data_IF_070700762366
#
_entry.id   IF_070700762366
#
_cell.length_a   1.000
_cell.length_b   1.000
_cell.length_c   1.000
_cell.angle_alpha   90.00
_cell.angle_beta   90.00
_cell.angle_gamma   90.00
#
_symmetry.space_group_name_H-M   'P 1'
#
loop_
_entity.id
_entity.type
_entity.pdbx_description
1 polymer ?
#
# COMPACT_ATOMS: atom_id res chain seq x y z
N UNK A 1 27.46 -6.15 3.97
CA UNK A 1 26.09 -6.57 3.46
C UNK A 1 26.43 -8.09 3.08
N UNK A 2 25.05 -8.68 3.75
CA UNK A 2 25.58 -10.31 3.58
C UNK A 2 24.43 -10.50 1.87
N UNK A 3 24.96 -11.22 1.21
CA UNK A 3 24.27 -11.60 0.01
C UNK A 3 22.79 -12.03 0.58
N UNK A 4 21.75 -11.56 -0.14
CA UNK A 4 20.40 -11.78 0.24
C UNK A 4 19.65 -13.08 -0.23
N UNK A 5 19.85 -14.22 -0.02
CA UNK A 5 18.88 -15.22 -0.06
C UNK A 5 17.74 -15.88 -0.10
N UNK A 6 17.16 -15.65 -1.08
CA UNK A 6 15.68 -15.92 -1.18
C UNK A 6 15.00 -17.23 -1.30
N UNK A 7 14.32 -17.39 -0.65
CA UNK A 7 13.57 -18.75 -0.02
C UNK A 7 12.30 -18.71 -0.84
N UNK A 8 11.42 -19.61 -1.26
CA UNK A 8 10.03 -20.13 -0.89
C UNK A 8 9.47 -20.57 -0.06
N UNK A 9 8.84 -19.89 1.21
CA UNK A 9 8.90 -20.83 2.24
C UNK A 9 7.23 -20.59 2.43
N UNK A 10 6.50 -22.09 3.03
CA UNK A 10 5.09 -21.94 3.25
C UNK A 10 4.69 -21.10 4.51
N UNK A 11 3.47 -20.83 4.39
CA UNK A 11 2.54 -19.48 5.75
C UNK A 11 3.18 -20.32 7.05
N UNK A 12 2.76 -21.99 7.09
CA UNK A 12 3.04 -22.15 9.07
C UNK A 12 4.22 -22.35 8.95
N UNK A 13 5.04 -21.97 8.25
CA UNK A 13 6.82 -21.84 9.07
C UNK A 13 6.75 -20.52 8.69
N UNK A 14 6.38 -19.54 8.52
CA UNK A 14 6.52 -17.81 9.13
C UNK A 14 5.57 -17.64 10.32
N UNK A 15 6.97 -17.57 11.45
CA UNK A 15 6.54 -16.78 12.58
C UNK A 15 5.87 -15.00 12.52
N UNK A 16 4.88 -14.45 13.14
CA UNK A 16 4.95 -13.03 13.07
C UNK A 16 6.34 -12.59 14.08
N UNK A 17 6.85 -11.27 14.19
CA UNK A 17 7.55 -10.61 14.84
C UNK A 17 6.51 -10.37 15.82
N UNK A 18 6.81 -10.37 17.13
CA UNK A 18 6.20 -10.47 18.80
C UNK A 18 6.26 -8.66 19.47
N UNK A 19 7.62 -8.71 18.84
CA UNK A 19 8.22 -7.24 19.03
C UNK A 19 7.76 -6.39 17.79
N UNK A 20 6.62 -6.58 17.05
CA UNK A 20 6.65 -5.81 15.99
C UNK A 20 5.60 -4.08 16.86
N UNK A 21 7.05 -2.91 16.17
CA UNK A 21 6.63 -1.44 16.17
C UNK A 21 4.89 -1.03 16.29
N UNK A 22 3.70 -1.81 15.79
CA UNK A 22 2.35 -1.66 15.61
C UNK A 22 2.05 -1.78 16.79
N UNK A 23 2.18 -2.19 18.06
CA UNK A 23 1.79 -3.01 19.35
C UNK A 23 2.67 -3.37 20.59
N UNK A 24 2.33 -3.13 21.57
CA UNK A 24 3.27 -3.91 22.66
C UNK A 24 3.68 -5.06 22.32
N UNK A 25 4.96 -5.53 23.04
CA UNK A 25 5.89 -6.47 22.48
C UNK A 25 4.95 -7.87 23.47
N UNK A 26 4.47 -8.99 22.65
CA UNK A 26 3.91 -10.15 23.20
C UNK A 26 4.62 -11.22 23.28
N UNK A 27 4.06 -12.11 23.77
CA UNK A 27 4.39 -13.42 23.91
C UNK A 27 4.11 -14.68 23.09
N UNK A 28 3.14 -14.56 22.61
CA UNK A 28 2.86 -15.52 21.68
C UNK A 28 1.93 -15.43 20.65
N UNK A 29 2.33 -15.98 19.74
CA UNK A 29 1.59 -15.98 17.98
C UNK A 29 0.23 -15.27 17.60
N UNK A 30 -0.33 -16.43 18.90
CA UNK A 30 -2.29 -15.57 19.37
C UNK A 30 -2.22 -13.98 19.54
N UNK A 31 -1.46 -14.09 20.45
CA UNK A 31 -1.34 -12.39 21.18
C UNK A 31 -1.19 -11.51 19.53
N UNK A 32 0.00 -11.94 18.67
CA UNK A 32 0.89 -11.40 17.97
C UNK A 32 -0.33 -11.22 16.77
N UNK A 33 -1.19 -11.83 16.18
CA UNK A 33 -2.09 -12.25 15.57
C UNK A 33 -3.35 -10.94 15.81
N UNK A 34 -4.03 -10.98 17.42
CA UNK A 34 -4.97 -10.13 17.90
C UNK A 34 -4.66 -9.39 17.66
N UNK A 35 -3.31 -8.63 18.66
CA UNK A 35 -3.02 -7.50 18.28
C UNK A 35 -2.74 -6.72 16.96
N UNK A 36 -2.58 -7.25 15.95
CA UNK A 36 -2.34 -7.01 14.50
C UNK A 36 -4.10 -6.79 13.64
N UNK A 37 -4.53 -7.50 14.27
CA UNK A 37 -6.14 -7.74 14.21
C UNK A 37 -6.81 -6.16 14.55
N UNK A 38 -6.52 -5.68 15.52
CA UNK A 38 -6.91 -5.07 16.04
C UNK A 38 -6.59 -3.60 15.94
N UNK A 39 -5.06 -3.44 15.86
CA UNK A 39 -4.56 -2.46 14.95
C UNK A 39 -4.94 -2.42 13.53
N UNK A 40 -5.30 -2.85 12.75
CA UNK A 40 -5.47 -3.04 11.30
C UNK A 40 -6.61 -3.37 10.63
N UNK A 41 -7.92 -3.54 11.55
CA UNK A 41 -9.15 -4.30 11.22
C UNK A 41 -9.24 -4.32 9.92
N UNK A 42 -10.10 -3.57 9.31
CA UNK A 42 -11.10 -2.97 7.89
C UNK A 42 -9.84 -3.37 6.56
N UNK A 43 -8.61 -2.68 7.04
CA UNK A 43 -6.84 -2.73 6.61
C UNK A 43 -6.65 -4.15 6.28
N UNK A 44 -7.57 -4.98 6.86
CA UNK A 44 -6.89 -6.38 6.67
C UNK A 44 -7.32 -6.96 5.57
N UNK A 45 -8.95 -6.79 5.39
CA UNK A 45 -10.13 -7.23 4.44
C UNK A 45 -9.74 -6.84 3.30
N UNK A 46 -9.31 -5.25 3.14
CA UNK A 46 -8.78 -4.55 2.02
C UNK A 46 -7.68 -5.28 1.22
N UNK A 47 -6.52 -5.57 2.02
CA UNK A 47 -5.22 -6.31 1.52
C UNK A 47 -5.78 -7.45 1.06
N UNK A 48 -6.36 -8.52 2.01
CA UNK A 48 -6.69 -9.81 2.05
C UNK A 48 -7.66 -10.11 0.38
N UNK A 49 -8.27 -9.20 -0.11
CA UNK A 49 -9.09 -8.83 -0.99
C UNK A 49 -8.15 -8.81 -2.65
N UNK A 50 -7.08 -7.62 -2.23
CA UNK A 50 -6.07 -6.99 -3.09
C UNK A 50 -5.42 -8.56 -3.43
N UNK A 51 -4.84 -9.28 -2.69
CA UNK A 51 -4.34 -10.15 -2.95
C UNK A 51 -4.95 -11.51 -3.23
N UNK A 52 -6.04 -11.55 -3.29
CA UNK A 52 -6.31 -12.89 -3.54
C UNK A 52 -7.14 -12.76 -5.09
N UNK A 53 -6.75 -11.06 -5.61
CA UNK A 53 -6.87 -10.66 -7.09
C UNK A 53 -6.05 -10.39 -7.70
N UNK A 54 -5.00 -10.39 -7.06
CA UNK A 54 -3.22 -10.10 -8.01
C UNK A 54 -2.34 -10.45 -7.40
N UNK A 55 -2.87 -11.46 -6.23
CA UNK A 55 -1.06 -12.33 -5.57
C UNK A 55 -0.54 -11.46 -4.93
N UNK A 56 0.31 -11.67 -4.65
CA UNK A 56 1.70 -10.77 -3.66
C UNK A 56 2.12 -9.85 -4.86
N UNK A 57 2.75 -8.87 -4.19
CA UNK A 57 3.35 -7.62 -4.72
C UNK A 57 4.71 -8.19 -4.67
N UNK A 58 5.11 -8.54 -6.08
CA UNK A 58 6.86 -9.12 -6.83
C UNK A 58 7.75 -8.11 -6.29
N UNK A 59 7.09 -6.82 -6.18
CA UNK A 59 8.25 -5.49 -6.02
C UNK A 59 8.43 -5.35 -4.10
N UNK A 60 7.17 -6.17 -3.54
CA UNK A 60 8.03 -5.79 -1.97
C UNK A 60 7.93 -7.16 -1.46
N UNK A 61 9.46 -7.89 -1.41
CA UNK A 61 9.87 -9.25 -0.66
C UNK A 61 9.51 -9.01 0.67
N UNK A 62 9.09 -10.31 1.09
CA UNK A 62 9.06 -10.34 2.45
C UNK A 62 10.13 -10.31 3.65
N UNK A 63 10.62 -9.76 3.99
CA UNK A 63 11.90 -10.11 5.14
C UNK A 63 11.54 -10.61 5.89
N UNK A 64 12.67 -11.87 6.09
CA UNK A 64 12.62 -12.75 7.36
C UNK A 64 14.04 -13.24 8.02
N UNK A 65 13.85 -13.15 9.32
CA UNK A 65 15.26 -13.74 9.60
C UNK A 65 14.71 -15.31 10.53
N UNK A 66 15.98 -15.83 10.51
CA UNK A 66 16.08 -17.36 10.57
C UNK A 66 15.85 -17.80 12.06
N UNK A 67 14.87 -18.59 12.47
CA UNK A 67 14.49 -18.96 14.30
C UNK A 67 14.24 -20.32 13.93
N UNK A 68 15.46 -21.18 14.30
CA UNK A 68 15.22 -22.78 14.77
C UNK A 68 14.84 -22.91 13.45
N UNK A 69 13.75 -24.15 13.12
CA UNK A 69 13.31 -24.44 11.98
C UNK A 69 12.29 -23.68 11.12
N UNK A 70 12.29 -22.63 11.32
CA UNK A 70 11.14 -21.71 11.24
C UNK A 70 11.57 -20.31 10.71
N UNK A 71 11.28 -19.29 10.53
CA UNK A 71 11.07 -17.79 9.97
C UNK A 71 10.45 -17.05 10.88
N UNK A 72 10.95 -15.77 11.05
CA UNK A 72 10.92 -14.47 12.13
C UNK A 72 10.30 -13.43 11.22
N UNK A 73 8.81 -12.49 10.83
CA UNK A 73 8.96 -12.15 9.69
C UNK A 73 9.52 -10.73 10.11
N UNK A 74 10.12 -10.21 9.59
CA UNK A 74 10.74 -8.48 10.10
C UNK A 74 10.23 -7.63 9.51
N UNK A 75 9.74 -7.61 8.01
CA UNK A 75 9.37 -6.95 7.17
C UNK A 75 8.02 -7.38 6.46
N UNK A 76 7.30 -6.75 6.79
CA UNK A 76 6.01 -7.46 5.83
C UNK A 76 4.83 -8.36 6.86
N UNK A 77 5.09 -8.27 8.00
CA UNK A 77 4.15 -8.40 8.75
C UNK A 77 2.29 -8.25 9.11
N UNK A 78 2.19 -7.39 8.79
CA UNK A 78 0.66 -7.52 7.84
C UNK A 78 0.49 -8.10 6.84
N UNK A 79 0.99 -8.39 6.33
CA UNK A 79 0.61 -9.35 4.87
C UNK A 79 0.86 -10.57 5.32
N UNK A 80 1.98 -11.19 5.94
CA UNK A 80 2.15 -12.40 6.53
C UNK A 80 0.61 -12.47 7.66
N UNK A 81 0.53 -11.98 8.44
CA UNK A 81 -1.00 -11.92 9.12
C UNK A 81 -2.28 -11.72 8.32
N UNK A 82 -2.24 -11.09 7.27
CA UNK A 82 -3.10 -11.35 6.40
C UNK A 82 -3.61 -12.58 5.54
N UNK A 83 -2.35 -13.46 5.27
CA UNK A 83 -2.36 -14.82 5.00
C UNK A 83 -2.82 -15.49 5.77
N UNK A 84 -2.01 -15.75 7.39
CA UNK A 84 -2.73 -16.56 8.39
C UNK A 84 -3.71 -16.48 8.23
N UNK A 85 -4.54 -15.36 8.35
CA UNK A 85 -6.16 -15.12 8.62
C UNK A 85 -6.93 -15.58 7.39
N UNK A 86 -6.37 -15.66 6.00
CA UNK A 86 -6.82 -16.24 4.82
C UNK A 86 -6.75 -17.79 5.16
N UNK A 87 -5.97 -17.90 5.37
CA UNK A 87 -5.55 -19.77 5.12
C UNK A 87 -6.40 -20.05 6.60
N UNK A 88 -6.27 -19.61 7.58
CA UNK A 88 -7.43 -20.10 9.05
C UNK A 88 -8.24 -18.66 9.33
N UNK A 89 -8.91 -18.45 9.12
CA UNK A 89 -10.28 -17.07 9.62
C UNK A 89 -10.58 -17.56 11.25
N UNK A 90 -10.42 -18.88 11.77
CA UNK A 90 -10.46 -19.24 12.70
C UNK A 90 -10.00 -18.68 13.94
N UNK A 91 -8.56 -18.20 13.59
CA UNK A 91 -7.63 -16.89 14.48
C UNK A 91 -7.72 -15.59 14.64
N UNK A 92 -9.26 -14.93 13.59
CA UNK A 92 -10.31 -13.97 13.55
C UNK A 92 -10.51 -14.16 15.30
N UNK A 93 -10.25 -12.98 16.44
CA UNK A 93 -10.55 -12.78 17.59
C UNK A 93 -12.68 -12.38 17.11
N UNK A 94 -13.05 -13.40 18.12
CA UNK A 94 -14.33 -13.60 18.34
C UNK A 94 -15.44 -12.24 18.30
N UNK A 95 -14.83 -11.29 19.27
CA UNK A 95 -15.33 -9.82 18.92
C UNK A 95 -15.37 -8.95 17.31
N UNK A 96 -14.58 -9.72 16.09
CA UNK A 96 -14.40 -8.93 14.57
C UNK A 96 -15.24 -10.22 14.20
N UNK A 97 -16.88 -10.25 14.38
CA UNK A 97 -17.12 -11.34 13.32
C UNK A 97 -17.62 -10.73 12.11
N UNK A 98 -17.89 -9.87 11.99
CA UNK A 98 -17.77 -8.87 10.30
C UNK A 98 -16.47 -9.25 9.65
N UNK A 99 -15.24 -9.09 10.72
CA UNK A 99 -14.35 -9.63 9.55
C UNK A 99 -13.90 -11.26 9.72
N UNK A 100 -14.45 -11.42 10.39
CA UNK A 100 -14.04 -12.87 10.45
C UNK A 100 -15.07 -13.74 9.08
N UNK A 101 -16.28 -12.92 9.08
CA UNK A 101 -16.97 -13.72 7.64
C UNK A 101 -16.44 -13.29 6.42
N UNK A 102 -16.16 -11.99 6.25
CA UNK A 102 -15.30 -11.35 5.08
C UNK A 102 -13.76 -12.22 4.65
N UNK A 103 -12.98 -13.10 5.79
CA UNK A 103 -11.77 -13.91 5.55
C UNK A 103 -12.48 -15.18 5.34
N UNK A 104 -13.59 -15.89 6.17
CA UNK A 104 -14.27 -16.68 5.05
C UNK A 104 -14.77 -16.42 4.14
N UNK A 105 -15.26 -15.68 3.25
CA UNK A 105 -15.78 -15.65 2.46
C UNK A 105 -14.01 -15.65 1.10
N UNK A 106 -13.21 -15.46 1.57
CA UNK A 106 -12.10 -15.30 0.59
C UNK A 106 -11.39 -16.38 0.94
N UNK A 107 -11.67 -16.75 1.63
CA UNK A 107 -10.76 -18.31 2.22
C UNK A 107 -11.34 -19.53 1.01
N UNK A 108 -12.91 -19.42 0.59
CA UNK A 108 -13.00 -20.55 -0.42
C UNK A 108 -12.67 -20.24 -1.37
N UNK A 109 -12.18 -19.31 -1.96
CA UNK A 109 -11.75 -19.25 -3.40
C UNK A 109 -10.83 -18.97 -3.39
N UNK A 110 -9.67 -18.82 -2.23
CA UNK A 110 -8.65 -18.03 -2.63
C UNK A 110 -7.55 -19.51 -2.71
N UNK A 111 -6.47 -19.19 -3.78
CA UNK A 111 -5.62 -19.67 -4.29
C UNK A 111 -4.26 -20.56 -3.21
N UNK A 112 -4.73 -21.09 -2.67
CA UNK A 112 -3.71 -22.27 -1.86
C UNK A 112 -2.40 -22.36 -1.91
N UNK A 113 -2.03 -22.16 -3.13
CA UNK A 113 -0.66 -22.38 -3.51
C UNK A 113 0.12 -21.23 -3.49
N UNK A 114 -0.60 -20.10 -3.34
CA UNK A 114 0.28 -18.40 -2.67
C UNK A 114 0.76 -18.90 -1.72
N UNK A 115 -0.11 -20.12 -0.32
CA UNK A 115 0.22 -20.32 1.01
C UNK A 115 1.69 -21.09 0.97
N UNK A 116 1.47 -22.03 -0.13
CA UNK A 116 3.12 -22.73 -0.11
C UNK A 116 4.42 -21.97 -0.21
N UNK A 117 4.03 -21.46 -1.35
CA UNK A 117 5.22 -20.93 -2.00
C UNK A 117 5.53 -18.89 -1.85
N UNK A 118 5.97 -18.51 -0.41
CA UNK A 118 5.33 -17.41 0.04
C UNK A 118 6.88 -16.97 -0.65
N UNK A 119 7.39 -15.77 -1.65
CA UNK A 119 8.48 -15.73 -1.42
C UNK A 119 9.56 -14.88 -0.63
N UNK A 120 10.36 -14.94 0.24
CA UNK A 120 10.76 -14.48 1.25
C UNK A 120 12.73 -13.93 0.56
N UNK A 121 13.06 -12.99 1.43
CA UNK A 121 14.39 -12.38 1.86
C UNK A 121 14.92 -12.78 2.93
N UNK A 122 15.67 -13.56 2.88
CA UNK A 122 16.33 -14.16 4.05
C UNK A 122 17.33 -13.00 4.62
N UNK A 123 17.92 -12.73 5.49
CA UNK A 123 19.52 -12.55 6.51
C UNK A 123 19.06 -12.60 7.65
N UNK A 124 20.36 -12.76 7.99
CA UNK A 124 20.69 -13.26 9.49
C UNK A 124 21.04 -12.08 10.79
N UNK A 125 21.73 -10.88 9.78
CA UNK A 125 22.36 -9.84 10.91
C UNK A 125 21.16 -8.93 11.43
N UNK A 126 21.33 -8.57 12.19
CA UNK A 126 19.91 -8.04 12.81
C UNK A 126 20.20 -6.72 12.99
N UNK A 127 21.48 -5.84 12.55
CA UNK A 127 21.49 -4.30 12.38
C UNK A 127 21.55 -3.74 10.74
N UNK A 128 21.98 -5.28 9.82
CA UNK A 128 21.11 -5.08 7.91
C UNK A 128 19.78 -5.34 7.93
N UNK A 129 18.93 -5.69 8.75
CA UNK A 129 17.88 -6.69 8.94
C UNK A 129 17.02 -4.88 9.31
N UNK A 130 17.17 -4.00 10.52
CA UNK A 130 16.93 -3.16 10.76
C UNK A 130 17.19 -1.69 10.20
N UNK A 131 18.30 -1.46 9.58
CA UNK A 131 18.46 -0.91 8.22
C UNK A 131 17.32 -0.84 6.86
N UNK A 132 17.12 -2.05 6.80
CA UNK A 132 15.89 -2.12 5.77
C UNK A 132 14.83 -1.90 6.18
N UNK A 133 14.43 -1.98 7.16
CA UNK A 133 12.84 -2.30 8.46
C UNK A 133 13.04 -0.59 8.40
N UNK A 134 13.97 0.63 8.68
CA UNK A 134 14.22 1.56 8.89
C UNK A 134 14.06 2.51 7.54
N UNK A 135 14.81 2.40 6.58
CA UNK A 135 14.38 2.60 5.42
C UNK A 135 12.93 2.54 4.51
N UNK A 136 12.45 1.72 5.00
CA UNK A 136 10.67 1.73 4.59
C UNK A 136 9.97 2.40 5.22
N UNK A 137 10.02 2.26 6.83
CA UNK A 137 8.95 3.00 7.80
C UNK A 137 9.01 4.20 8.04
N UNK A 138 10.31 4.56 7.86
CA UNK A 138 10.69 6.26 9.27
C UNK A 138 10.61 7.56 8.02
N UNK A 139 10.23 7.13 6.74
CA UNK A 139 9.88 8.31 5.56
C UNK A 139 11.41 8.50 4.70
N UNK A 140 11.35 9.39 4.33
CA UNK A 140 12.53 9.44 3.40
C UNK A 140 14.21 9.53 3.91
N UNK A 141 13.95 9.69 4.67
CA UNK A 141 15.55 9.59 5.41
C UNK A 141 16.84 10.42 4.78
N UNK A 142 16.62 11.85 4.32
CA UNK A 142 17.00 12.65 3.32
C UNK A 142 17.53 12.03 1.60
N UNK A 143 16.46 11.22 1.40
CA UNK A 143 16.47 10.52 0.12
C UNK A 143 16.41 8.89 0.31
N UNK A 144 17.07 8.25 1.71
CA UNK A 144 17.57 7.27 1.40
C UNK A 144 16.55 6.36 1.46
N UNK A 145 15.56 6.75 2.40
CA UNK A 145 14.28 6.06 1.97
C UNK A 145 13.14 6.15 0.61
N UNK A 146 11.74 6.13 1.25
CA UNK A 146 10.84 6.07 0.11
C UNK A 146 10.37 7.45 0.14
N UNK A 147 10.29 8.39 -1.18
CA UNK A 147 10.29 9.72 -1.40
C UNK A 147 8.38 9.22 -1.98
N UNK A 148 7.41 9.28 -0.93
CA UNK A 148 6.09 9.49 -1.33
C UNK A 148 5.44 10.66 -2.73
N UNK A 149 5.09 10.09 -3.35
CA UNK A 149 4.86 11.20 -4.78
C UNK A 149 3.83 12.41 -4.12
N UNK A 150 4.14 12.83 -4.61
CA UNK A 150 3.02 14.50 -4.29
C UNK A 150 1.86 14.11 -4.92
N UNK A 151 0.82 15.37 -5.09
CA UNK A 151 -0.69 15.09 -5.54
C UNK A 151 -0.58 15.25 -7.42
N UNK A 152 0.26 15.56 -7.32
CA UNK A 152 0.36 15.79 -9.24
C UNK A 152 1.19 14.59 -9.77
N UNK A 153 2.24 14.34 -9.20
CA UNK A 153 3.14 13.29 -9.51
C UNK A 153 1.65 11.61 -9.01
N UNK A 154 1.07 11.28 -8.40
CA UNK A 154 0.06 10.64 -8.25
C UNK A 154 -0.80 10.81 -8.97
N UNK A 155 -1.70 11.76 -9.39
CA UNK A 155 -2.47 11.76 -10.69
C UNK A 155 -2.25 11.43 -11.91
N UNK A 156 -0.87 11.86 -12.33
CA UNK A 156 -0.29 11.66 -13.46
C UNK A 156 -0.19 9.97 -13.57
N UNK A 157 0.09 9.70 -12.84
CA UNK A 157 0.15 7.87 -12.63
C UNK A 157 -1.07 7.24 -12.48
N UNK A 158 -2.12 7.90 -11.72
CA UNK A 158 -3.50 7.38 -12.65
C UNK A 158 -4.16 7.86 -13.61
N UNK A 159 -3.66 8.52 -14.33
CA UNK A 159 -3.24 8.81 -15.85
C UNK A 159 -3.40 7.52 -16.81
N UNK A 160 -2.20 7.30 -16.43
CA UNK A 160 -1.15 6.08 -17.38
C UNK A 160 -1.62 5.23 -16.94
N UNK A 161 -1.95 4.59 -15.92
CA UNK A 161 -2.36 3.49 -14.90
C UNK A 161 -3.77 3.02 -15.20
N UNK A 162 -5.03 3.88 -15.10
CA UNK A 162 -6.26 3.56 -15.18
C UNK A 162 -6.76 4.44 -16.04
N UNK A 163 -6.12 5.24 -17.25
CA UNK A 163 -6.47 5.83 -18.46
C UNK A 163 -7.86 7.14 -17.94
N UNK A 164 -7.83 7.74 -16.53
CA UNK A 164 -8.39 8.53 -16.45
C UNK A 164 -7.85 9.44 -16.29
N UNK A 165 -8.73 10.31 -17.39
CA UNK A 165 -8.40 11.81 -17.52
C UNK A 165 -8.34 13.12 -16.12
N UNK A 166 -7.25 13.32 -15.29
CA UNK A 166 -7.79 14.42 -14.29
C UNK A 166 -7.82 15.68 -15.10
N UNK A 167 -9.00 16.40 -15.24
CA UNK A 167 -9.52 17.82 -15.92
C UNK A 167 -8.27 18.83 -15.21
N UNK A 168 -7.89 18.87 -14.04
CA UNK A 168 -7.09 19.91 -13.50
C UNK A 168 -5.74 19.66 -14.37
N UNK A 169 -4.98 18.73 -14.07
CA UNK A 169 -3.75 18.10 -15.04
C UNK A 169 -3.69 18.73 -16.10
N UNK A 170 -5.02 18.46 -17.08
CA UNK A 170 -5.29 18.96 -18.57
C UNK A 170 -5.25 20.35 -18.64
N UNK A 171 -5.92 20.74 -17.82
CA UNK A 171 -6.15 22.20 -17.46
C UNK A 171 -4.63 22.73 -17.02
N UNK A 172 -3.58 22.52 -16.30
CA UNK A 172 -2.49 23.14 -16.30
C UNK A 172 -1.67 23.38 -16.95
N UNK A 173 -2.13 21.70 -18.01
CA UNK A 173 -0.60 21.51 -19.36
C UNK A 173 -0.76 21.88 -20.31
N UNK A 174 -2.50 22.64 -20.83
CA UNK A 174 -3.08 23.35 -21.94
C UNK A 174 -2.66 25.25 -21.36
N UNK A 175 -2.60 25.31 -20.29
CA UNK A 175 -2.40 26.94 -19.92
C UNK A 175 -0.82 26.84 -20.19
N UNK A 176 -0.03 25.74 -20.11
CA UNK A 176 1.22 25.76 -20.10
C UNK A 176 1.90 25.73 -21.36
N UNK A 177 0.93 25.17 -22.74
CA UNK A 177 1.15 25.79 -23.89
C UNK A 177 1.05 26.96 -24.44
N UNK A 178 -0.41 27.76 -24.29
CA UNK A 178 -0.38 28.80 -24.33
C UNK A 178 0.67 29.83 -24.14
N UNK A 179 1.20 30.37 -24.92
CA UNK A 179 2.05 31.40 -25.59
C UNK A 179 2.25 32.94 -24.49
N UNK A 180 0.95 33.28 -24.82
CA UNK A 180 0.22 34.20 -24.34
C UNK A 180 0.37 34.43 -22.64
N UNK A 181 0.19 33.20 -22.58
CA UNK A 181 0.61 32.96 -20.34
C UNK A 181 1.91 33.60 -20.07
N UNK A 182 2.16 34.35 -19.12
CA UNK A 182 3.70 34.77 -18.69
C UNK A 182 4.17 33.41 -18.12
N UNK A 183 5.79 33.49 -18.30
CA UNK A 183 6.28 32.20 -17.57
C UNK A 183 6.47 32.74 -16.22
N UNK A 184 5.62 33.68 -14.79
CA UNK A 184 5.82 33.78 -13.72
C UNK A 184 4.87 33.61 -13.56
N UNK A 185 3.62 33.48 -14.37
CA UNK A 185 2.02 32.40 -13.77
C UNK A 185 2.46 30.95 -14.48
N UNK A 186 3.20 30.41 -15.15
CA UNK A 186 3.50 29.16 -15.45
C UNK A 186 3.84 28.43 -14.18
N UNK A 187 4.90 29.18 -13.36
CA UNK A 187 5.74 28.83 -12.95
C UNK A 187 4.93 28.65 -11.78
N UNK A 188 3.51 28.98 -11.33
CA UNK A 188 3.08 29.36 -9.86
C UNK A 188 1.81 28.20 -10.33
N UNK A 189 1.83 27.64 -11.34
CA UNK A 189 0.53 26.80 -11.81
C UNK A 189 0.47 25.32 -10.93
N UNK A 190 1.89 24.92 -10.68
CA UNK A 190 2.18 23.46 -9.78
C UNK A 190 1.36 23.81 -8.50
N UNK A 191 1.59 25.25 -7.88
CA UNK A 191 1.06 25.64 -6.39
C UNK A 191 -0.49 25.69 -6.48
N UNK A 192 -1.85 25.09 -7.64
CA UNK A 192 -2.83 25.36 -7.55
C UNK A 192 -3.10 23.82 -6.91
N UNK A 193 -3.63 24.01 -5.51
CA UNK A 193 -4.10 22.72 -4.73
C UNK A 193 -5.39 22.06 -5.43
N UNK A 194 -5.58 21.11 -5.83
CA UNK A 194 -6.61 20.03 -6.53
C UNK A 194 -8.11 20.41 -5.60
N UNK A 195 -8.06 21.01 -4.42
CA UNK A 195 -9.35 21.15 -3.99
C UNK A 195 -9.73 22.52 -4.31
N UNK A 196 -9.05 23.12 -4.51
CA UNK A 196 -8.88 24.81 -4.48
C UNK A 196 -9.36 24.93 -5.97
N UNK A 197 -8.88 24.09 -7.41
CA UNK A 197 -9.23 24.30 -8.57
C UNK A 197 -10.77 23.37 -8.74
N UNK A 198 -11.11 22.24 -7.87
CA UNK A 198 -12.24 21.60 -8.07
C UNK A 198 -13.23 22.43 -7.56
N UNK A 199 -12.81 23.43 -6.47
CA UNK A 199 -14.01 24.36 -6.25
C UNK A 199 -14.12 25.60 -7.32
N UNK A 200 -13.34 26.17 -7.60
CA UNK A 200 -12.80 27.02 -8.58
C UNK A 200 -13.85 26.94 -10.15
N UNK A 201 -13.61 25.41 -10.52
CA UNK A 201 -14.31 25.12 -11.44
C UNK A 201 -15.86 24.28 -11.36
N UNK A 202 -15.79 24.01 -10.45
CA UNK A 202 -17.12 23.59 -9.66
C UNK A 202 -18.46 24.64 -9.65
N UNK A 203 -17.66 26.13 -9.62
CA UNK A 203 -18.72 27.14 -9.70
C UNK A 203 -19.26 27.75 -10.76
N UNK A 204 -20.22 27.52 -11.43
CA UNK A 204 -21.43 28.03 -12.34
C UNK A 204 -20.65 29.11 -13.32
N UNK A 205 -20.31 30.28 -12.26
CA UNK A 205 -20.07 31.77 -12.36
C UNK A 205 -18.63 31.86 -12.91
N UNK A 206 -17.82 31.43 -12.42
CA UNK A 206 -16.53 31.04 -12.71
C UNK A 206 -15.90 30.31 -14.27
N UNK A 207 -17.26 29.24 -14.46
CA UNK A 207 -17.42 28.71 -15.91
C UNK A 207 -17.71 29.15 -16.82
N UNK A 208 -18.96 30.00 -16.63
CA UNK A 208 -19.12 31.04 -17.59
C UNK A 208 -18.25 32.08 -17.92
N UNK A 209 -17.86 32.91 -16.65
CA UNK A 209 -16.62 33.95 -16.93
C UNK A 209 -15.66 33.05 -17.90
N UNK A 210 -15.07 32.31 -17.92
CA UNK A 210 -13.93 31.12 -18.52
C UNK A 210 -14.30 31.06 -19.68
N UNK A 211 -15.54 31.10 -19.93
CA UNK A 211 -16.32 29.79 -21.14
C UNK A 211 -15.66 28.81 -21.28
N UNK A 212 -15.65 27.94 -20.08
CA UNK A 212 -15.98 26.78 -19.77
C UNK A 212 -17.16 26.13 -20.11
N UNK A 213 -16.29 25.10 -20.52
CA UNK A 213 -17.72 23.23 -21.02
C UNK A 213 -17.21 22.28 -20.16
N UNK A 214 -18.14 21.80 -19.48
CA UNK A 214 -17.58 20.45 -18.90
C UNK A 214 -17.96 19.18 -20.03
N UNK A 215 -17.10 18.57 -20.71
CA UNK A 215 -17.30 17.90 -21.84
C UNK A 215 -16.87 16.07 -20.56
N UNK A 216 -18.63 15.89 -20.31
CA UNK A 216 -18.24 14.77 -19.91
C UNK A 216 -17.81 13.32 -20.81
N UNK A 217 -16.57 12.84 -20.83
CA UNK A 217 -16.46 11.83 -21.98
C UNK A 217 -16.77 10.69 -21.20
N UNK A 218 -17.90 9.64 -21.53
CA UNK A 218 -18.19 8.49 -21.05
C UNK A 218 -17.43 7.82 -21.63
N UNK A 219 -16.13 7.26 -21.03
CA UNK A 219 -15.43 5.94 -21.56
C UNK A 219 -16.41 5.16 -20.81
N UNK A 220 -16.58 4.04 -22.43
CA UNK A 220 -17.22 2.82 -22.44
C UNK A 220 -16.07 1.85 -22.07
#
# INVERSE_FOLDING_TARGET
MSNPIYKSINITNLLLNSSNPRFNPVEHQSEAIDAMVRDQQDKLVTLAKHIALYGLNPSDIVLVKPHNKQWVVREGNRRITTLKLINEPALIPSDFPKLKKEFQLINISFDKDILKNIQCVVLENEDEINEWVRLKHTGQNEGSGTVSWDGQQTSRFRVIAEGKPDMRLSFLDELRLIADVPQSIKDGLGNIKKTNFDRLIGDPDIREIMDLRLVVTSFN
#
